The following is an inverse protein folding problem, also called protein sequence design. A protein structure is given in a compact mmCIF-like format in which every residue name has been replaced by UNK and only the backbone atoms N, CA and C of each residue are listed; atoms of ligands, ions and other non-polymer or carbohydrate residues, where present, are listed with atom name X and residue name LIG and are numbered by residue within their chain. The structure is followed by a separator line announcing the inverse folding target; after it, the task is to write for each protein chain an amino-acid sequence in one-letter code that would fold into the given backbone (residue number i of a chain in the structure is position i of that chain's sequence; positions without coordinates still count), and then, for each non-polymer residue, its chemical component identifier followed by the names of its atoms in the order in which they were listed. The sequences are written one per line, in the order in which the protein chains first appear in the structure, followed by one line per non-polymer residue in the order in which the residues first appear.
data_IF_437247096131
#
_entry.id   IF_437247096131
#
_cell.length_a   1.000
_cell.length_b   1.000
_cell.length_c   1.000
_cell.angle_alpha   90.00
_cell.angle_beta   90.00
_cell.angle_gamma   90.00
#
_symmetry.space_group_name_H-M   'P 1'
#
loop_
_entity.id
_entity.type
_entity.pdbx_description
1 polymer ?
#
# COMPACT_ATOMS: atom_id res chain seq x y z
N UNK A 1 65.66 78.81 -111.76
CA UNK A 1 63.98 78.75 -111.34
C UNK A 1 63.37 80.13 -111.56
N UNK A 2 62.66 80.67 -112.23
CA UNK A 2 61.76 81.74 -111.97
C UNK A 2 61.89 81.96 -110.77
N UNK A 3 62.28 83.72 -110.25
CA UNK A 3 61.71 84.15 -108.99
C UNK A 3 60.15 84.17 -108.37
N UNK A 4 59.31 83.77 -109.34
CA UNK A 4 58.10 83.52 -108.72
C UNK A 4 57.56 81.87 -107.93
N UNK A 5 58.81 80.93 -108.03
CA UNK A 5 58.21 79.98 -107.23
C UNK A 5 58.72 79.98 -106.19
N UNK A 6 59.92 80.44 -105.90
CA UNK A 6 60.36 80.70 -104.17
C UNK A 6 59.60 81.26 -103.48
N UNK A 7 58.42 81.62 -103.31
CA UNK A 7 57.31 82.49 -102.66
C UNK A 7 56.09 81.50 -102.69
N UNK A 8 55.72 81.07 -103.40
CA UNK A 8 54.86 80.20 -103.80
C UNK A 8 55.39 78.67 -103.09
N UNK A 9 56.49 78.63 -102.80
CA UNK A 9 56.84 76.79 -101.64
C UNK A 9 57.12 77.44 -100.34
N UNK A 10 57.30 78.67 -99.82
CA UNK A 10 57.18 79.23 -99.15
C UNK A 10 55.68 79.40 -97.77
N UNK A 11 55.40 79.50 -99.26
CA UNK A 11 53.24 80.05 -99.07
C UNK A 11 52.75 78.92 -99.00
N UNK A 12 52.98 77.80 -99.50
CA UNK A 12 52.50 76.32 -99.33
C UNK A 12 53.30 75.44 -98.01
N UNK A 13 54.51 75.90 -97.72
CA UNK A 13 55.07 75.04 -96.28
C UNK A 13 53.78 75.80 -94.99
N UNK A 14 53.90 77.25 -95.12
CA UNK A 14 53.35 77.84 -94.28
C UNK A 14 51.92 77.58 -94.26
N UNK A 15 51.11 77.69 -95.23
CA UNK A 15 49.28 76.88 -95.09
C UNK A 15 49.93 75.12 -94.89
N UNK A 16 50.41 74.64 -94.87
CA UNK A 16 50.63 73.20 -94.32
C UNK A 16 50.58 72.90 -93.22
N UNK A 17 51.59 73.88 -92.57
CA UNK A 17 52.24 73.66 -91.16
C UNK A 17 50.98 74.53 -90.50
N UNK A 18 50.47 75.50 -90.76
CA UNK A 18 48.91 76.03 -89.56
C UNK A 18 47.55 75.35 -90.21
N UNK A 19 47.61 74.37 -91.37
CA UNK A 19 46.72 73.31 -91.66
C UNK A 19 46.93 72.21 -90.54
N UNK A 20 48.24 71.80 -90.65
CA UNK A 20 48.55 70.30 -89.37
C UNK A 20 48.36 70.73 -88.06
N UNK A 21 48.61 72.31 -87.80
CA UNK A 21 48.79 72.46 -86.43
C UNK A 21 47.01 73.08 -85.92
N UNK A 22 46.34 73.23 -86.80
CA UNK A 22 44.96 73.25 -87.01
C UNK A 22 44.40 72.13 -86.69
N UNK A 23 44.52 70.99 -87.35
CA UNK A 23 44.10 69.66 -87.65
C UNK A 23 44.71 68.86 -86.32
N UNK A 24 45.74 68.98 -86.01
CA UNK A 24 46.10 68.62 -84.06
C UNK A 24 45.65 68.89 -83.67
N UNK A 25 45.21 70.51 -83.25
CA UNK A 25 44.25 71.34 -81.78
C UNK A 25 43.33 70.50 -82.19
N UNK A 26 42.58 70.45 -83.51
CA UNK A 26 41.01 69.69 -83.65
C UNK A 26 41.20 68.47 -83.37
N UNK A 27 42.19 67.37 -83.37
CA UNK A 27 41.89 65.92 -83.42
C UNK A 27 41.96 65.80 -81.66
N UNK A 28 43.01 66.76 -81.01
CA UNK A 28 43.32 67.03 -79.12
C UNK A 28 41.93 67.58 -78.15
N UNK A 29 41.48 68.38 -78.97
CA UNK A 29 39.91 68.60 -78.42
C UNK A 29 38.58 67.69 -78.71
N UNK A 30 38.60 67.16 -79.92
CA UNK A 30 37.89 65.92 -80.43
C UNK A 30 38.16 64.65 -79.19
N UNK A 31 39.69 64.05 -78.87
CA UNK A 31 39.89 62.87 -78.40
C UNK A 31 39.90 63.76 -76.70
N UNK A 32 39.65 64.54 -75.95
CA UNK A 32 39.54 65.33 -74.89
C UNK A 32 38.11 65.30 -74.53
N UNK A 33 37.11 65.49 -75.47
CA UNK A 33 35.64 65.61 -75.24
C UNK A 33 35.69 63.90 -75.62
N UNK A 34 35.72 63.13 -76.25
CA UNK A 34 35.81 61.30 -75.94
C UNK A 34 35.73 61.12 -74.52
N UNK A 35 37.04 61.25 -74.16
CA UNK A 35 37.77 61.16 -72.80
C UNK A 35 36.90 61.89 -72.00
N UNK A 36 36.23 62.64 -71.67
CA UNK A 36 35.38 63.41 -71.17
C UNK A 36 34.09 62.53 -70.97
N UNK A 37 33.27 62.33 -72.21
CA UNK A 37 31.94 61.37 -72.38
C UNK A 37 32.41 59.96 -71.58
N UNK A 38 33.53 59.32 -72.36
CA UNK A 38 33.61 58.47 -71.59
C UNK A 38 33.84 58.34 -70.11
N UNK A 39 34.60 59.08 -69.45
CA UNK A 39 34.43 59.32 -67.86
C UNK A 39 33.10 59.76 -67.36
N UNK A 40 31.95 60.74 -68.23
CA UNK A 40 30.76 61.20 -67.59
C UNK A 40 29.88 60.05 -67.51
N UNK A 41 30.02 58.89 -69.15
CA UNK A 41 29.34 57.56 -69.21
C UNK A 41 29.78 56.34 -67.83
N UNK A 42 30.92 56.44 -67.68
CA UNK A 42 31.62 55.56 -66.14
C UNK A 42 31.06 55.85 -65.40
N UNK A 43 30.87 57.26 -64.65
CA UNK A 43 30.49 57.91 -63.59
C UNK A 43 29.26 57.39 -63.40
N UNK A 44 28.57 57.49 -65.06
CA UNK A 44 27.19 57.52 -65.06
C UNK A 44 26.34 55.80 -64.37
N UNK A 45 27.07 54.79 -65.09
CA UNK A 45 26.95 53.76 -65.10
C UNK A 45 27.27 53.47 -63.44
N UNK A 46 28.23 53.75 -63.32
CA UNK A 46 28.41 53.38 -61.84
C UNK A 46 27.80 53.77 -60.69
N UNK A 47 27.21 55.01 -61.10
CA UNK A 47 25.93 55.52 -60.01
C UNK A 47 24.76 54.46 -60.46
N UNK A 48 24.09 54.21 -61.26
CA UNK A 48 22.99 53.13 -61.92
C UNK A 48 23.11 52.26 -60.80
N UNK A 49 24.43 51.69 -60.98
CA UNK A 49 24.73 50.28 -60.53
C UNK A 49 24.62 50.57 -58.81
N UNK A 50 25.51 51.60 -58.48
CA UNK A 50 25.05 51.43 -56.96
C UNK A 50 23.45 52.05 -56.31
N UNK A 51 22.61 52.55 -57.19
CA UNK A 51 21.43 52.73 -56.87
C UNK A 51 20.44 51.49 -57.41
N UNK A 52 20.95 50.62 -58.16
CA UNK A 52 20.53 49.03 -58.10
C UNK A 52 20.91 47.96 -57.34
N UNK A 53 22.20 48.30 -56.74
CA UNK A 53 22.55 47.43 -55.65
C UNK A 53 21.71 48.09 -54.29
N UNK A 54 21.93 49.52 -54.02
CA UNK A 54 21.18 49.90 -52.78
C UNK A 54 19.60 49.47 -52.97
N UNK A 55 18.71 49.16 -54.02
CA UNK A 55 17.39 48.72 -54.19
C UNK A 55 17.07 47.20 -54.12
N UNK A 56 18.40 46.79 -54.42
CA UNK A 56 18.21 45.14 -54.38
C UNK A 56 18.51 44.57 -52.81
N UNK A 57 19.30 45.58 -51.78
CA UNK A 57 20.06 45.25 -50.46
C UNK A 57 18.77 45.38 -49.84
N UNK A 58 17.49 46.76 -50.56
CA UNK A 58 16.94 46.89 -49.59
C UNK A 58 15.59 45.77 -49.64
N UNK A 59 15.65 45.55 -51.00
CA UNK A 59 14.39 44.12 -51.37
C UNK A 59 15.14 43.24 -50.81
N UNK A 60 16.04 42.54 -50.03
CA UNK A 60 16.53 41.19 -49.80
C UNK A 60 16.05 41.65 -48.13
N UNK A 61 16.46 42.59 -47.77
CA UNK A 61 16.62 43.21 -46.29
C UNK A 61 14.95 42.99 -46.22
N UNK A 62 14.37 43.65 -46.96
CA UNK A 62 12.68 43.38 -46.90
C UNK A 62 11.92 41.80 -47.40
N UNK A 63 12.40 41.40 -47.52
CA UNK A 63 12.36 40.24 -47.87
C UNK A 63 12.66 39.13 -46.89
N UNK A 64 13.70 39.38 -46.28
CA UNK A 64 13.90 38.49 -45.20
C UNK A 64 13.83 38.92 -43.74
N UNK A 65 12.97 40.16 -43.64
CA UNK A 65 11.77 41.04 -42.48
C UNK A 65 10.74 40.23 -42.60
N UNK A 66 10.09 39.91 -43.83
CA UNK A 66 8.72 38.89 -43.70
C UNK A 66 9.13 37.65 -44.16
N UNK A 67 10.17 37.37 -44.32
CA UNK A 67 10.38 35.42 -44.20
C UNK A 67 10.35 35.69 -42.34
N UNK A 68 11.10 36.31 -41.85
CA UNK A 68 11.43 35.95 -40.23
C UNK A 68 10.08 36.06 -39.93
N UNK A 69 9.17 37.25 -40.29
CA UNK A 69 7.52 37.49 -40.06
C UNK A 69 6.78 36.15 -39.74
N UNK A 70 6.87 36.10 -40.91
CA UNK A 70 5.96 34.53 -41.27
C UNK A 70 6.39 33.62 -40.41
N UNK A 71 7.87 32.83 -40.33
CA UNK A 71 8.22 32.13 -39.43
C UNK A 71 7.70 32.29 -37.56
N UNK A 72 8.17 33.84 -37.24
CA UNK A 72 7.09 34.26 -36.21
C UNK A 72 5.86 33.71 -35.70
N UNK A 73 4.99 34.10 -36.84
CA UNK A 73 3.60 33.91 -37.10
C UNK A 73 3.05 32.48 -37.03
N UNK A 74 4.26 31.46 -37.35
CA UNK A 74 4.03 30.49 -37.94
C UNK A 74 3.89 29.61 -36.31
N UNK A 75 5.42 30.14 -35.78
CA UNK A 75 5.65 29.40 -34.37
C UNK A 75 4.46 29.95 -33.51
N UNK A 76 4.06 31.44 -33.41
CA UNK A 76 3.12 31.62 -32.40
C UNK A 76 1.77 31.25 -32.12
N UNK A 77 1.32 30.50 -34.01
CA UNK A 77 0.27 29.91 -34.29
C UNK A 77 0.36 28.34 -33.63
N UNK A 78 1.31 27.45 -34.21
CA UNK A 78 2.03 26.65 -33.37
C UNK A 78 1.61 26.79 -31.76
N UNK A 79 2.07 27.30 -31.10
CA UNK A 79 2.45 27.61 -29.32
C UNK A 79 0.48 27.99 -29.51
N UNK A 80 -0.13 28.50 -29.85
CA UNK A 80 -1.41 28.66 -29.37
C UNK A 80 -2.00 27.58 -29.58
N UNK A 81 -2.10 26.40 -30.70
CA UNK A 81 -2.53 25.46 -31.11
C UNK A 81 -2.40 24.37 -29.88
N UNK A 82 -1.34 24.37 -29.59
CA UNK A 82 -0.43 23.56 -28.24
C UNK A 82 -1.19 24.29 -26.66
N UNK A 83 -0.84 25.40 -26.49
CA UNK A 83 -1.64 25.96 -25.04
C UNK A 83 -3.44 25.56 -25.55
N UNK A 84 -4.11 25.59 -26.43
CA UNK A 84 -5.51 25.59 -26.27
C UNK A 84 -5.84 24.03 -26.10
N UNK A 85 -4.79 23.06 -26.29
CA UNK A 85 -4.60 21.51 -26.41
C UNK A 85 -4.32 21.09 -24.79
N UNK A 86 -3.64 21.71 -24.08
CA UNK A 86 -3.24 21.94 -22.83
C UNK A 86 -4.49 22.28 -21.96
N UNK A 87 -4.89 23.53 -22.31
CA UNK A 87 -6.55 23.97 -21.37
C UNK A 87 -7.66 23.39 -21.71
N UNK A 88 -7.86 22.37 -23.02
CA UNK A 88 -9.08 21.52 -22.68
C UNK A 88 -8.39 20.18 -21.95
N UNK A 89 -7.18 19.89 -22.24
CA UNK A 89 -6.81 18.27 -21.01
C UNK A 89 -6.66 18.98 -19.96
N UNK A 90 -6.91 20.25 -19.39
CA UNK A 90 -7.06 20.28 -17.91
C UNK A 90 -8.59 20.82 -17.55
N UNK A 91 -9.23 21.43 -18.40
CA UNK A 91 -10.61 21.76 -18.16
C UNK A 91 -11.52 20.26 -18.22
N UNK A 92 -10.66 18.86 -18.80
CA UNK A 92 -11.36 17.46 -18.83
C UNK A 92 -10.74 17.25 -17.40
N UNK A 93 -9.61 17.62 -17.30
CA UNK A 93 -9.51 16.79 -15.53
C UNK A 93 -10.35 17.11 -14.98
N UNK A 94 -10.16 18.56 -14.68
CA UNK A 94 -11.10 19.70 -13.94
C UNK A 94 -12.39 19.01 -13.79
N UNK A 95 -13.24 18.08 -14.97
CA UNK A 95 -14.56 17.83 -14.92
C UNK A 95 -14.33 16.39 -14.37
N UNK A 96 -13.54 15.77 -14.31
CA UNK A 96 -13.35 14.39 -13.73
C UNK A 96 -12.93 14.62 -12.31
N UNK A 97 -12.04 15.54 -11.96
CA UNK A 97 -11.80 15.72 -10.29
C UNK A 97 -13.36 16.21 -9.77
N UNK A 98 -14.08 17.10 -10.20
CA UNK A 98 -15.36 17.46 -9.77
C UNK A 98 -16.37 16.18 -9.65
N UNK A 99 -16.34 15.40 -10.81
CA UNK A 99 -17.39 14.50 -10.71
C UNK A 99 -17.03 13.06 -9.55
N UNK A 100 -15.55 13.08 -9.24
CA UNK A 100 -14.92 12.35 -8.33
C UNK A 100 -15.63 12.91 -6.70
N UNK A 101 -15.28 14.24 -6.77
CA UNK A 101 -15.36 14.74 -5.83
C UNK A 101 -17.10 15.03 -4.90
N UNK A 102 -18.04 14.94 -6.22
CA UNK A 102 -19.43 14.30 -6.10
C UNK A 102 -19.72 13.18 -5.33
N UNK A 103 -18.84 12.37 -6.54
CA UNK A 103 -19.02 11.17 -6.13
C UNK A 103 -18.96 10.34 -4.50
N UNK A 104 -17.46 11.36 -3.90
CA UNK A 104 -17.27 10.81 -2.63
C UNK A 104 -18.46 11.88 -2.16
N UNK A 105 -18.56 13.04 -1.92
CA UNK A 105 -19.64 13.29 -1.40
C UNK A 105 -20.82 12.69 -0.98
N UNK A 106 -21.37 11.61 -2.15
CA UNK A 106 -22.62 11.00 -1.89
C UNK A 106 -22.27 9.88 -0.81
N UNK A 107 -21.22 9.08 -1.55
CA UNK A 107 -20.47 8.11 -0.58
C UNK A 107 -20.49 8.25 0.96
N UNK A 108 -20.31 9.16 1.49
CA UNK A 108 -20.06 10.30 2.78
C UNK A 108 -21.68 10.36 3.05
N UNK A 109 -22.29 10.95 2.46
CA UNK A 109 -23.68 11.13 3.35
C UNK A 109 -24.46 9.64 3.30
N UNK A 110 -24.03 8.72 2.11
CA UNK A 110 -24.49 7.39 2.76
C UNK A 110 -23.82 7.11 4.02
N UNK A 111 -22.54 7.06 4.09
CA UNK A 111 -21.68 6.56 4.92
C UNK A 111 -22.74 7.03 6.64
N UNK A 112 -22.61 8.18 6.51
CA UNK A 112 -23.21 9.02 7.57
C UNK A 112 -24.71 8.92 8.12
N UNK A 113 -25.51 8.07 7.02
CA UNK A 113 -27.05 8.17 6.84
C UNK A 113 -27.01 6.31 7.79
N UNK A 114 -26.14 5.76 6.79
CA UNK A 114 -25.73 4.06 7.36
C UNK A 114 -25.08 3.52 8.90
N UNK A 115 -24.44 5.11 9.30
CA UNK A 115 -23.73 4.74 10.70
C UNK A 115 -25.01 5.66 11.90
N UNK A 116 -25.42 7.02 11.25
CA UNK A 116 -26.74 7.10 12.29
C UNK A 116 -27.86 6.01 12.31
N UNK A 117 -28.39 4.99 11.11
CA UNK A 117 -29.35 3.89 11.32
C UNK A 117 -28.78 2.82 12.32
N UNK A 118 -27.55 2.17 12.41
CA UNK A 118 -26.46 1.42 13.29
C UNK A 118 -26.86 1.97 14.73
N UNK A 119 -26.60 3.29 14.50
CA UNK A 119 -26.22 3.80 16.32
C UNK A 119 -27.68 4.10 16.59
N UNK A 120 -29.13 4.00 16.51
CA UNK A 120 -30.14 4.35 16.38
C UNK A 120 -30.69 2.75 16.41
N UNK A 121 -30.15 1.89 15.98
CA UNK A 121 -30.58 0.28 16.23
C UNK A 121 -29.63 0.06 17.20
N UNK A 122 -28.50 0.51 17.23
CA UNK A 122 -27.70 -0.53 18.55
C UNK A 122 -28.59 -0.19 19.83
N UNK A 123 -28.93 1.18 20.36
CA UNK A 123 -29.62 1.88 21.19
C UNK A 123 -30.95 1.55 21.47
N UNK A 124 -31.62 1.13 20.32
CA UNK A 124 -33.14 0.06 20.58
C UNK A 124 -32.16 -1.28 21.10
N UNK A 125 -31.80 -2.14 20.21
CA UNK A 125 -31.01 -3.30 20.60
C UNK A 125 -30.61 -3.14 22.15
N UNK A 126 -29.99 -2.48 22.41
CA UNK A 126 -29.55 -2.20 24.78
C UNK A 126 -30.59 -1.97 25.25
N UNK A 127 -31.86 -1.07 24.85
CA UNK A 127 -33.08 -0.99 25.34
C UNK A 127 -33.60 -2.15 25.58
N UNK A 128 -34.07 -2.96 24.57
CA UNK A 128 -34.78 -4.35 24.67
C UNK A 128 -33.73 -5.08 25.65
N UNK A 129 -32.48 -5.31 25.49
CA UNK A 129 -31.95 -6.45 26.42
C UNK A 129 -31.84 -5.64 27.69
N UNK A 130 -32.30 -4.50 28.07
CA UNK A 130 -32.44 -4.16 29.78
C UNK A 130 -33.93 -4.46 29.94
N UNK A 131 -34.69 -4.49 29.06
CA UNK A 131 -35.96 -4.52 29.38
C UNK A 131 -36.27 -6.29 29.96
N UNK A 132 -35.60 -7.04 28.59
CA UNK A 132 -35.67 -8.72 28.51
C UNK A 132 -34.86 -8.77 30.19
N UNK A 133 -33.55 -8.46 30.41
CA UNK A 133 -33.32 -8.68 31.91
C UNK A 133 -34.09 -8.30 33.05
N UNK A 134 -34.81 -7.09 32.93
CA UNK A 134 -35.74 -6.75 33.97
C UNK A 134 -36.80 -8.32 34.01
N UNK A 135 -37.50 -8.74 32.98
CA UNK A 135 -38.38 -9.58 32.67
C UNK A 135 -37.61 -10.56 33.28
N UNK A 136 -36.67 -11.28 32.95
CA UNK A 136 -36.23 -12.12 33.60
C UNK A 136 -36.01 -12.34 34.90
N UNK A 137 -35.58 -11.34 35.75
CA UNK A 137 -35.59 -10.83 37.19
C UNK A 137 -36.89 -11.26 37.59
N UNK A 138 -38.11 -10.23 36.93
CA UNK A 138 -39.35 -10.30 37.31
C UNK A 138 -39.96 -11.75 37.58
N UNK A 139 -39.20 -12.55 36.32
CA UNK A 139 -40.04 -14.30 36.03
C UNK A 139 -39.41 -14.90 36.95
N UNK A 140 -38.40 -14.43 37.38
CA UNK A 140 -37.20 -15.25 38.04
C UNK A 140 -38.08 -14.86 39.89
N UNK A 141 -37.95 -13.76 40.28
CA UNK A 141 -38.61 -13.42 41.24
C UNK A 141 -40.33 -14.15 41.67
N UNK A 142 -40.87 -14.10 40.32
CA UNK A 142 -42.67 -14.31 40.43
C UNK A 142 -42.04 -16.02 40.74
N UNK A 143 -41.27 -16.68 39.96
CA UNK A 143 -41.21 -18.23 40.12
C UNK A 143 -40.94 -18.51 41.98
N UNK A 144 -39.59 -17.49 42.36
CA UNK A 144 -39.78 -17.94 43.27
C UNK A 144 -41.05 -18.02 44.51
N UNK A 145 -41.57 -16.73 44.20
CA UNK A 145 -42.88 -16.66 45.28
C UNK A 145 -43.80 -17.69 44.97
N UNK A 146 -44.03 -18.28 43.72
CA UNK A 146 -45.22 -19.58 43.19
C UNK A 146 -44.07 -20.80 43.90
N UNK A 147 -42.97 -20.89 43.98
CA UNK A 147 -42.46 -21.92 44.50
C UNK A 147 -42.59 -22.25 45.93
N UNK A 148 -43.11 -20.88 46.51
CA UNK A 148 -43.50 -20.91 47.92
C UNK A 148 -41.96 -20.98 48.42
N UNK A 149 -40.39 -21.33 47.87
CA UNK A 149 -39.15 -21.31 48.47
C UNK A 149 -38.21 -20.29 47.84
N UNK A 150 -37.53 -19.71 48.69
CA UNK A 150 -36.69 -19.00 48.46
C UNK A 150 -35.28 -19.54 47.15
N UNK A 151 -34.36 -18.78 46.94
CA UNK A 151 -33.17 -19.43 45.65
C UNK A 151 -32.60 -20.19 46.69
N UNK A 152 -32.26 -19.69 48.06
CA UNK A 152 -31.56 -20.19 49.27
C UNK A 152 -31.64 -21.80 49.76
N UNK A 153 -33.27 -21.44 50.02
CA UNK A 153 -33.87 -22.74 50.54
C UNK A 153 -34.24 -24.09 49.83
N UNK A 154 -34.32 -23.76 48.42
CA UNK A 154 -34.53 -24.64 47.12
C UNK A 154 -33.17 -25.03 47.14
N UNK A 155 -31.85 -24.30 47.08
CA UNK A 155 -30.80 -25.13 47.12
C UNK A 155 -30.40 -25.59 48.38
N UNK A 156 -30.54 -25.30 49.03
CA UNK A 156 -30.47 -25.99 50.73
C UNK A 156 -31.09 -27.22 50.56
N UNK A 157 -32.62 -27.61 50.00
CA UNK A 157 -33.84 -28.82 49.77
C UNK A 157 -33.31 -29.49 49.27
N UNK A 158 -32.40 -29.26 47.32
CA UNK A 158 -31.76 -30.02 46.78
C UNK A 158 -30.37 -30.50 47.27
N UNK A 159 -29.95 -29.74 48.05
CA UNK A 159 -28.72 -30.13 48.62
C UNK A 159 -28.45 -31.16 49.48
N UNK A 160 -29.73 -30.92 50.23
CA UNK A 160 -30.07 -31.63 51.55
C UNK A 160 -30.58 -32.81 51.24
N UNK A 161 -31.32 -33.25 50.24
CA UNK A 161 -31.54 -34.62 48.91
C UNK A 161 -30.33 -35.01 48.87
N UNK A 162 -29.48 -34.15 48.04
CA UNK A 162 -28.55 -35.16 47.70
C UNK A 162 -27.09 -35.42 48.54
N UNK A 163 -27.78 -35.49 49.69
CA UNK A 163 -26.84 -35.75 50.82
C UNK A 163 -27.68 -37.14 51.63
N UNK A 164 -28.73 -37.20 51.92
CA UNK A 164 -29.67 -37.91 52.41
C UNK A 164 -29.40 -39.32 50.10
N UNK A 165 -29.39 -39.03 50.14
CA UNK A 165 -29.01 -40.14 48.74
C UNK A 165 -27.48 -40.82 49.05
N UNK A 166 -26.51 -39.74 48.77
CA UNK A 166 -25.15 -39.89 49.21
C UNK A 166 -25.10 -40.49 50.58
N UNK A 167 -25.15 -40.52 51.69
CA UNK A 167 -25.45 -41.12 52.51
C UNK A 167 -25.91 -42.61 52.81
N UNK A 168 -26.96 -42.80 51.92
CA UNK A 168 -27.93 -44.39 51.69
C UNK A 168 -26.69 -44.93 50.63
N UNK A 169 -25.81 -44.63 49.76
CA UNK A 169 -24.93 -45.35 48.59
C UNK A 169 -23.62 -45.27 49.39
N UNK A 170 -23.08 -44.46 50.57
CA UNK A 170 -21.90 -44.54 51.40
C UNK A 170 -22.42 -45.88 52.41
N UNK A 171 -23.24 -45.82 53.09
CA UNK A 171 -23.69 -46.36 54.02
C UNK A 171 -23.71 -47.79 53.34
N UNK A 172 -23.61 -48.13 52.05
CA UNK A 172 -24.38 -49.39 51.30
C UNK A 172 -22.72 -50.16 51.13
N UNK A 173 -21.80 -49.34 50.72
CA UNK A 173 -20.49 -49.30 50.53
C UNK A 173 -19.97 -49.86 52.03
N UNK A 174 -20.26 -48.96 52.82
CA UNK A 174 -19.46 -49.34 54.11
C UNK A 174 -19.86 -51.03 54.48
N UNK A 175 -21.16 -51.55 54.63
CA UNK A 175 -21.34 -52.50 55.11
C UNK A 175 -20.94 -53.83 54.39
N UNK A 176 -21.26 -53.23 52.76
CA UNK A 176 -20.14 -54.73 52.17
C UNK A 176 -18.49 -54.66 52.79
N UNK A 177 -18.25 -53.43 52.85
CA UNK A 177 -17.17 -53.68 53.21
C UNK A 177 -16.76 -54.42 54.41
N UNK A 178 -17.20 -53.90 55.27
CA UNK A 178 -17.30 -54.41 56.99
C UNK A 178 -17.83 -56.06 56.46
N UNK A 179 -18.66 -56.54 55.70
CA UNK A 179 -18.98 -58.07 55.18
C UNK A 179 -17.36 -58.79 54.94
N UNK A 180 -17.06 -58.11 53.99
CA UNK A 180 -15.63 -57.98 53.53
C UNK A 180 -14.31 -58.82 54.21
N UNK A 181 -14.74 -57.70 55.51
CA UNK A 181 -13.69 -57.59 56.75
C UNK A 181 -13.85 -58.75 57.79
N UNK A 182 -15.27 -59.21 58.14
CA UNK A 182 -15.62 -60.23 58.66
C UNK A 182 -15.09 -61.59 58.29
N UNK A 183 -15.70 -61.52 56.78
CA UNK A 183 -14.63 -63.09 56.21
C UNK A 183 -13.41 -63.14 56.41
N UNK A 184 -12.67 -61.57 56.05
CA UNK A 184 -10.99 -61.76 56.27
C UNK A 184 -10.61 -62.48 57.36
N UNK A 185 -11.64 -61.78 58.48
CA UNK A 185 -10.53 -61.81 59.76
C UNK A 185 -11.25 -63.75 60.46
N UNK A 186 -12.66 -63.88 59.81
CA UNK A 186 -12.98 -65.38 60.00
C UNK A 186 -11.86 -66.55 59.77
N UNK A 187 -11.22 -66.43 58.22
CA UNK A 187 -10.15 -66.46 57.88
C UNK A 187 -8.45 -67.16 58.54
N UNK A 188 -8.84 -65.57 58.59
CA UNK A 188 -7.12 -65.14 59.79
C UNK A 188 -7.30 -65.49 60.75
N UNK A 189 -9.01 -66.06 62.07
CA UNK A 189 -8.88 -66.52 63.38
C UNK A 189 -8.96 -68.34 62.71
N UNK A 190 -9.09 -68.77 61.85
CA UNK A 190 -8.88 -69.74 62.18
C UNK A 190 -7.61 -70.58 61.33
N UNK A 191 -6.91 -69.43 60.82
CA UNK A 191 -5.24 -69.66 60.78
C UNK A 191 -4.81 -70.08 61.70
N UNK A 192 -4.72 -68.59 62.63
CA UNK A 192 -4.50 -68.69 64.12
C UNK A 192 -5.08 -70.10 64.99
N UNK A 193 -5.71 -70.54 65.04
CA UNK A 193 -6.32 -71.55 65.30
C UNK A 193 -5.34 -73.07 65.29
N UNK A 194 -5.32 -73.50 63.73
CA UNK A 194 -4.83 -73.94 62.90
C UNK A 194 -3.23 -74.20 63.38
N UNK A 195 -2.69 -72.91 63.47
CA UNK A 195 -1.40 -72.55 64.21
C UNK A 195 -1.16 -73.00 65.79
N UNK A 196 -2.22 -72.51 66.57
CA UNK A 196 -2.31 -73.08 67.65
C UNK A 196 -2.52 -74.28 68.44
N UNK A 197 -3.35 -75.24 67.37
CA UNK A 197 -3.46 -76.45 67.40
C UNK A 197 -2.27 -76.96 67.27
N UNK A 198 -1.46 -76.94 65.73
CA UNK A 198 -0.15 -77.98 65.60
C UNK A 198 1.10 -77.53 66.86
N UNK A 199 0.59 -76.23 67.17
CA UNK A 199 1.47 -76.17 68.69
C UNK A 199 2.01 -77.35 69.64
N UNK A 200 0.68 -77.62 70.27
CA UNK A 200 0.09 -78.21 71.09
C UNK A 200 0.29 -79.61 70.89
N UNK A 201 -0.52 -79.85 69.84
CA UNK A 201 -0.30 -81.64 69.31
C UNK A 201 0.64 -82.19 69.93
N UNK A 202 1.90 -81.81 69.35
CA UNK A 202 3.21 -82.48 69.90
C UNK A 202 3.34 -82.54 71.06
N UNK A 203 2.70 -82.07 72.32
CA UNK A 203 3.27 -81.91 73.99
C UNK A 203 1.85 -82.25 74.36
N UNK A 204 0.78 -82.55 74.05
CA UNK A 204 -0.19 -83.63 74.14
C UNK A 204 -0.22 -85.07 73.92
N UNK A 205 0.14 -85.14 72.85
CA UNK A 205 0.56 -86.98 71.89
C UNK A 205 1.31 -87.41 73.14
N UNK A 206 2.81 -86.76 73.69
CA UNK A 206 3.93 -87.19 74.74
C UNK A 206 3.14 -87.94 75.59
N UNK A 207 2.14 -86.53 76.03
CA UNK A 207 1.71 -87.10 77.90
C UNK A 207 1.07 -88.05 77.37
N UNK A 208 0.34 -87.98 76.53
CA UNK A 208 -0.90 -89.10 76.65
C UNK A 208 -0.54 -90.90 76.68
N UNK A 209 0.96 -90.72 75.92
CA UNK A 209 1.20 -92.23 75.33
C UNK A 209 2.41 -92.67 76.81
N UNK A 210 2.48 -91.81 77.39
CA UNK A 210 3.91 -92.49 78.58
C UNK A 210 2.96 -92.64 79.60
N UNK A 211 2.68 -93.82 80.15
CA UNK A 211 1.92 -94.30 82.06
C UNK A 211 3.49 -94.69 82.16
N UNK A 212 3.71 -93.94 83.66
CA UNK A 212 5.06 -94.55 84.82
C UNK A 212 3.95 -95.28 86.12
N UNK A 213 4.83 -96.50 85.57
CA UNK A 213 4.26 -97.59 87.14
C UNK A 213 5.19 -97.25 88.26
N UNK A 214 4.68 -97.19 89.33
CA UNK A 214 5.71 -97.23 90.71
C UNK A 214 5.59 -98.51 91.04
N UNK A 215 6.88 -99.42 91.59
CA UNK A 215 7.38 -100.27 92.16
C UNK A 215 7.40 -100.06 93.74
N UNK A 216 6.61 -100.76 94.31
CA UNK A 216 6.44 -100.89 95.65
C UNK A 216 7.60 -101.69 96.72
N UNK A 217 8.63 -101.76 96.52
CA UNK A 217 9.94 -102.36 97.18
C UNK A 217 10.91 -102.57 96.26
N UNK A 218 12.25 -101.89 96.46
CA UNK A 218 13.32 -101.72 95.97
C UNK A 218 13.88 -103.00 95.37
N UNK A 219 13.97 -104.13 96.01
CA UNK A 219 14.53 -105.38 95.60
C UNK A 219 13.99 -105.72 93.82
N UNK A 220 13.16 -105.39 93.86
CA UNK A 220 12.48 -105.36 92.20
C UNK A 220 13.27 -104.72 91.18
N UNK A 221 13.98 -103.40 91.88
CA UNK A 221 14.93 -102.46 90.84
C UNK A 221 15.97 -102.71 89.97
N UNK A 222 16.59 -103.99 91.13
CA UNK A 222 17.89 -104.93 90.45
C UNK A 222 17.53 -105.43 89.36
N UNK A 223 16.97 -105.77 88.94
CA UNK A 223 16.48 -107.16 87.11
C UNK A 223 15.60 -106.17 86.50
N UNK A 224 15.56 -105.07 86.15
CA UNK A 224 14.74 -104.31 85.41
C UNK A 224 15.38 -103.25 84.74
#
# INVERSE_FOLDING_TARGET
MPPGTALWVVFTAVLSFVLAFVLVKFLDRLRKRDAETEAAQIIERAQRDAEARRREIELEAKEQALQQKAEVEKQLGKTRDELRERERLMDKRTEAIEQQADDLRKQERIAENTQRKFTERLEEVNQKNDELTRIIEQQRNELHKVSGLSQEEATKRLLSRLNEELAAETGMIILKHERRLAETCELKAREVLLTALHRYAASHTAESTTSTVDIPNDEMKGRI
#
